data_IF_482693555040
#
_entry.id   IF_482693555040
#
_cell.length_a   1.000
_cell.length_b   1.000
_cell.length_c   1.000
_cell.angle_alpha   90.00
_cell.angle_beta   90.00
_cell.angle_gamma   90.00
#
_symmetry.space_group_name_H-M   'P 1'
#
loop_
_entity.id
_entity.type
_entity.pdbx_description
1 polymer ?
#
# COMPACT_ATOMS: atom_id res chain seq x y z
N UNK A 1 27.62 57.80 18.84
CA UNK A 1 26.17 58.45 18.21
C UNK A 1 25.47 57.77 17.31
N UNK A 2 24.04 58.47 17.61
CA UNK A 2 22.89 58.03 16.45
C UNK A 2 22.10 56.83 16.84
N UNK A 3 21.27 56.26 17.33
CA UNK A 3 19.87 57.12 16.88
C UNK A 3 19.68 55.63 15.59
N UNK A 4 18.14 55.15 15.88
CA UNK A 4 16.90 55.49 16.18
C UNK A 4 16.50 53.78 15.80
N UNK A 5 15.43 53.32 16.78
CA UNK A 5 14.02 53.64 17.22
C UNK A 5 13.37 53.07 15.84
N UNK A 6 12.54 52.55 15.59
CA UNK A 6 11.09 51.74 15.64
C UNK A 6 9.92 52.01 14.86
N UNK A 7 9.18 50.93 15.04
CA UNK A 7 7.57 50.87 14.79
C UNK A 7 7.21 50.56 13.16
N UNK A 8 5.72 50.32 13.19
CA UNK A 8 5.49 49.19 12.36
C UNK A 8 4.10 49.51 11.28
N UNK A 9 4.17 48.57 10.82
CA UNK A 9 2.71 48.62 9.64
C UNK A 9 2.14 47.38 9.26
N UNK A 10 0.77 47.32 9.45
CA UNK A 10 -0.26 46.19 9.15
C UNK A 10 -0.56 46.17 7.93
N UNK A 11 -0.49 45.32 7.17
CA UNK A 11 -1.72 44.81 5.97
C UNK A 11 -1.94 44.31 6.22
N UNK A 12 -3.21 44.14 6.70
CA UNK A 12 -4.42 43.39 6.38
C UNK A 12 -5.32 43.48 5.14
N UNK A 13 -5.47 42.23 4.35
CA UNK A 13 -6.48 42.04 3.01
C UNK A 13 -5.81 41.02 2.45
N UNK A 14 -6.11 39.68 2.73
CA UNK A 14 -7.35 39.46 1.37
C UNK A 14 -7.74 37.91 1.82
N UNK A 15 -8.83 37.53 2.07
CA UNK A 15 -9.35 36.49 1.98
C UNK A 15 -9.48 36.36 0.13
N UNK A 16 -9.76 34.78 -0.13
CA UNK A 16 -10.69 33.94 -0.82
C UNK A 16 -11.22 33.12 -0.28
N UNK A 17 -12.67 32.75 0.02
CA UNK A 17 -13.44 31.91 0.29
C UNK A 17 -13.47 30.77 -0.90
N UNK A 18 -13.97 29.75 -0.50
CA UNK A 18 -14.78 28.23 -1.62
C UNK A 18 -13.56 27.74 -2.42
N UNK A 19 -13.50 26.70 -1.83
CA UNK A 19 -13.99 25.31 -2.44
C UNK A 19 -13.73 24.01 -2.33
N UNK A 20 -14.40 23.12 -0.84
CA UNK A 20 -14.41 21.97 -0.56
C UNK A 20 -15.00 20.86 -2.02
N UNK A 21 -14.13 20.51 -2.49
CA UNK A 21 -14.16 19.63 -3.71
C UNK A 21 -13.66 18.27 -2.90
N UNK A 22 -15.25 17.82 -2.31
CA UNK A 22 -15.26 16.48 -2.65
C UNK A 22 -14.69 15.44 -3.52
N UNK A 23 -13.90 14.91 -3.30
CA UNK A 23 -14.11 13.49 -4.72
C UNK A 23 -13.93 12.36 -3.52
N UNK A 24 -14.98 11.88 -3.98
CA UNK A 24 -15.02 10.57 -3.34
C UNK A 24 -15.52 9.65 -4.60
N UNK A 25 -13.89 9.05 -4.82
CA UNK A 25 -14.26 7.96 -5.58
C UNK A 25 -14.97 7.00 -5.35
N UNK A 26 -16.04 6.56 -5.59
CA UNK A 26 -16.81 5.48 -6.17
C UNK A 26 -16.98 5.06 -7.27
N UNK A 27 -16.08 3.60 -7.80
CA UNK A 27 -16.53 3.22 -8.89
C UNK A 27 -16.87 1.11 -8.03
N UNK A 28 -18.10 1.01 -7.96
CA UNK A 28 -19.20 0.02 -8.46
C UNK A 28 -19.42 -0.42 -10.03
N UNK A 29 -19.27 -1.89 -10.19
CA UNK A 29 -19.90 -2.18 -11.86
C UNK A 29 -21.23 -2.94 -11.66
N UNK A 30 -22.58 -1.98 -11.73
CA UNK A 30 -23.77 -2.72 -12.11
C UNK A 30 -23.92 -3.51 -13.16
N UNK A 31 -24.38 -4.99 -13.01
CA UNK A 31 -23.69 -5.64 -14.41
C UNK A 31 -25.46 -6.47 -13.96
N UNK A 32 -26.11 -5.70 -14.63
CA UNK A 32 -28.16 -6.23 -14.50
C UNK A 32 -28.01 -7.53 -15.88
N UNK A 33 -28.99 -8.73 -15.98
CA UNK A 33 -29.40 -9.08 -17.00
C UNK A 33 -29.94 -10.41 -16.38
N UNK A 34 -31.44 -10.25 -16.53
CA UNK A 34 -32.19 -11.42 -15.63
C UNK A 34 -32.81 -11.90 -17.08
N UNK A 35 -32.95 -13.68 -16.85
CA UNK A 35 -34.17 -14.20 -17.99
C UNK A 35 -33.26 -15.44 -18.76
N UNK A 36 -33.89 -16.46 -18.69
CA UNK A 36 -35.48 -16.75 -19.31
C UNK A 36 -35.46 -18.32 -18.44
N UNK A 37 -36.69 -18.89 -17.99
CA UNK A 37 -37.19 -19.74 -17.10
C UNK A 37 -37.37 -21.01 -18.42
N UNK A 38 -37.35 -21.95 -18.89
CA UNK A 38 -38.52 -23.15 -19.40
C UNK A 38 -38.96 -24.06 -18.12
N UNK A 39 -39.93 -24.43 -18.10
CA UNK A 39 -40.28 -25.59 -17.45
C UNK A 39 -40.53 -27.04 -18.25
N UNK A 40 -39.95 -28.36 -17.98
CA UNK A 40 -41.46 -29.57 -18.34
C UNK A 40 -40.82 -30.87 -17.28
N UNK A 41 -41.12 -31.24 -15.85
CA UNK A 41 -42.49 -31.80 -15.83
C UNK A 41 -41.89 -33.53 -15.90
N UNK A 42 -42.75 -33.74 -14.88
CA UNK A 42 -43.12 -35.14 -14.77
C UNK A 42 -42.27 -36.56 -14.32
N UNK A 43 -42.20 -36.62 -12.82
CA UNK A 43 -42.29 -37.77 -11.90
C UNK A 43 -43.52 -39.02 -12.86
N UNK A 44 -43.24 -40.65 -12.16
CA UNK A 44 -43.67 -40.72 -11.26
C UNK A 44 -42.53 -42.09 -10.96
N UNK A 45 -42.59 -42.82 -9.42
CA UNK A 45 -43.12 -44.13 -8.46
C UNK A 45 -42.13 -44.59 -8.26
N UNK A 46 -42.35 -45.36 -6.94
CA UNK A 46 -41.82 -45.75 -6.05
C UNK A 46 -41.72 -45.93 -4.52
N UNK A 47 -42.52 -46.18 -3.53
CA UNK A 47 -42.26 -46.73 -2.09
C UNK A 47 -41.41 -47.48 -1.56
N UNK A 48 -41.12 -47.88 -0.54
CA UNK A 48 -41.80 -47.92 0.86
C UNK A 48 -40.51 -47.64 1.92
N UNK A 49 -40.45 -48.15 2.93
CA UNK A 49 -39.68 -47.06 4.21
C UNK A 49 -38.13 -47.98 4.93
N UNK A 50 -38.11 -47.43 6.26
CA UNK A 50 -37.00 -47.87 6.76
C UNK A 50 -36.01 -47.94 7.06
N UNK A 51 -35.19 -47.18 8.01
CA UNK A 51 -33.85 -47.00 8.66
C UNK A 51 -34.04 -45.75 9.51
N UNK A 52 -33.16 -45.82 10.78
CA UNK A 52 -33.68 -45.24 11.89
C UNK A 52 -32.90 -43.88 12.24
N UNK A 53 -33.50 -42.78 12.24
CA UNK A 53 -32.84 -41.89 12.49
C UNK A 53 -32.04 -41.81 13.48
N UNK A 54 -30.73 -41.28 13.38
CA UNK A 54 -29.78 -41.15 14.75
C UNK A 54 -29.81 -39.38 14.42
N UNK A 55 -30.10 -38.67 15.13
CA UNK A 55 -30.31 -37.33 15.19
C UNK A 55 -29.04 -36.93 16.16
N UNK A 56 -28.09 -36.75 15.22
CA UNK A 56 -26.98 -36.10 16.05
C UNK A 56 -27.67 -34.64 16.25
N UNK A 57 -27.52 -34.01 17.54
CA UNK A 57 -28.04 -32.59 17.67
C UNK A 57 -26.60 -31.48 17.13
N UNK A 58 -27.02 -31.18 15.60
CA UNK A 58 -26.44 -29.88 15.26
C UNK A 58 -26.33 -29.04 15.91
N UNK A 59 -25.72 -28.59 17.12
CA UNK A 59 -24.79 -27.65 17.31
C UNK A 59 -24.83 -26.69 17.30
N UNK A 60 -25.78 -25.93 17.52
CA UNK A 60 -26.23 -24.70 16.34
C UNK A 60 -24.84 -23.64 16.17
N UNK A 61 -24.29 -24.08 14.67
CA UNK A 61 -23.73 -23.25 14.15
C UNK A 61 -24.23 -21.76 14.30
N UNK A 62 -23.70 -21.20 15.11
CA UNK A 62 -23.92 -19.47 15.30
C UNK A 62 -23.49 -19.04 14.44
N UNK A 63 -24.76 -18.37 13.74
CA UNK A 63 -24.57 -17.49 12.51
C UNK A 63 -22.53 -16.08 13.02
N UNK A 64 -21.85 -16.23 12.39
CA UNK A 64 -20.82 -16.10 12.22
C UNK A 64 -21.67 -14.51 12.63
N UNK A 65 -21.02 -13.60 13.78
CA UNK A 65 -21.33 -12.10 13.61
C UNK A 65 -20.48 -11.74 12.26
N UNK A 66 -20.80 -11.22 11.02
CA UNK A 66 -19.98 -10.68 9.96
C UNK A 66 -19.22 -9.83 10.64
N UNK A 67 -17.33 -10.40 10.71
CA UNK A 67 -16.64 -9.23 10.73
C UNK A 67 -16.29 -8.07 10.06
N UNK A 68 -16.53 -6.88 10.60
CA UNK A 68 -16.48 -5.42 10.14
C UNK A 68 -14.86 -5.19 9.90
N UNK A 69 -14.96 -4.27 8.98
CA UNK A 69 -13.46 -3.78 8.62
C UNK A 69 -12.95 -3.17 9.70
N UNK A 70 -13.31 -2.63 10.74
CA UNK A 70 -12.77 -2.20 12.16
C UNK A 70 -12.83 -3.24 13.09
N UNK A 71 -12.78 -4.32 12.94
CA UNK A 71 -12.70 -6.00 13.94
C UNK A 71 -11.18 -6.56 13.47
N UNK A 72 -9.94 -6.65 14.68
CA UNK A 72 -8.77 -7.01 14.32
C UNK A 72 -8.54 -7.77 13.49
N UNK A 73 -7.76 -7.82 12.70
CA UNK A 73 -7.23 -8.98 11.69
C UNK A 73 -6.64 -10.11 12.04
N UNK A 74 -7.22 -11.45 11.43
CA UNK A 74 -6.41 -12.74 12.40
C UNK A 74 -4.97 -12.82 11.91
N UNK A 75 -4.48 -13.32 12.66
CA UNK A 75 -3.08 -13.24 12.49
C UNK A 75 -2.81 -14.95 12.03
N UNK A 76 -3.30 -15.07 11.37
CA UNK A 76 -3.36 -16.40 10.19
C UNK A 76 -2.92 -16.24 9.14
N UNK A 77 -1.28 -16.06 8.65
CA UNK A 77 -0.99 -15.64 7.14
C UNK A 77 -1.89 -16.71 6.03
N UNK A 78 -2.22 -18.11 6.30
CA UNK A 78 -2.45 -18.75 5.58
C UNK A 78 -4.26 -18.06 4.94
N UNK A 79 -4.70 -17.58 5.86
CA UNK A 79 -6.33 -16.91 5.35
C UNK A 79 -5.96 -15.58 4.62
N UNK A 80 -4.71 -15.55 4.22
CA UNK A 80 -5.24 -14.33 3.35
C UNK A 80 -4.82 -14.49 2.05
N UNK A 81 -5.42 -14.23 0.93
CA UNK A 81 -5.55 -13.88 -0.45
C UNK A 81 -4.33 -12.62 -0.43
N UNK A 82 -3.87 -12.82 -1.59
CA UNK A 82 -3.21 -11.47 -2.06
C UNK A 82 -3.68 -10.56 -3.51
N UNK A 83 -4.23 -9.43 -3.21
CA UNK A 83 -4.16 -8.98 -4.43
C UNK A 83 -4.05 -8.55 -5.40
N UNK A 84 -4.00 -8.65 -6.98
CA UNK A 84 -3.69 -8.56 -8.30
C UNK A 84 -2.25 -7.49 -7.74
N UNK A 85 -2.74 -6.18 -7.48
CA UNK A 85 -1.52 -4.93 -7.32
C UNK A 85 -0.79 -5.47 -6.11
N UNK A 86 -0.88 -6.27 -5.38
CA UNK A 86 -0.42 -6.82 -3.99
C UNK A 86 1.23 -8.03 -5.16
N UNK A 87 0.71 -8.90 -5.97
CA UNK A 87 1.70 -9.48 -6.45
C UNK A 87 2.60 -9.05 -7.36
N UNK A 88 1.79 -8.13 -8.48
CA UNK A 88 2.53 -6.72 -9.41
C UNK A 88 3.77 -6.05 -8.42
N UNK A 89 3.48 -5.45 -7.21
CA UNK A 89 4.44 -5.14 -6.47
C UNK A 89 5.53 -5.94 -5.96
N UNK A 90 5.59 -7.35 -5.87
CA UNK A 90 6.46 -8.01 -5.17
C UNK A 90 7.44 -8.28 -6.48
N UNK A 91 7.18 -8.14 -7.40
CA UNK A 91 8.11 -8.54 -8.70
C UNK A 91 8.89 -6.90 -8.95
N UNK A 92 8.43 -5.95 -8.27
CA UNK A 92 8.94 -4.26 -9.26
C UNK A 92 10.21 -4.51 -8.62
N UNK A 93 11.43 -3.96 -9.34
CA UNK A 93 12.61 -3.58 -8.84
C UNK A 93 12.78 -2.51 -7.61
N UNK A 94 13.47 -2.28 -6.08
CA UNK A 94 13.60 -2.00 -5.42
C UNK A 94 12.14 -1.73 -4.55
N UNK A 95 11.88 -2.89 -4.43
CA UNK A 95 10.73 -3.37 -3.35
C UNK A 95 11.22 -4.56 -2.35
N UNK A 96 11.02 -4.72 -1.31
CA UNK A 96 11.80 -5.62 -0.33
C UNK A 96 11.04 -6.49 0.63
N UNK A 97 9.29 -5.94 0.17
CA UNK A 97 8.83 -7.21 0.93
C UNK A 97 8.57 -8.41 0.02
N UNK A 98 8.75 -9.34 0.89
CA UNK A 98 8.18 -10.75 0.23
C UNK A 98 7.31 -11.69 1.28
N UNK A 99 6.64 -12.28 0.24
CA UNK A 99 5.31 -13.45 0.98
C UNK A 99 5.81 -13.77 2.46
N UNK A 100 7.12 -14.17 2.67
CA UNK A 100 7.88 -14.43 3.90
C UNK A 100 7.67 -12.96 4.88
N UNK A 101 8.31 -12.00 4.45
CA UNK A 101 8.01 -10.97 5.27
C UNK A 101 6.52 -10.73 5.48
N UNK A 102 5.69 -10.59 4.52
CA UNK A 102 3.96 -10.77 5.19
C UNK A 102 3.45 -11.90 6.20
N UNK A 103 4.08 -13.01 6.15
CA UNK A 103 3.48 -13.84 6.99
C UNK A 103 3.98 -13.80 8.36
N UNK A 104 5.88 -12.97 8.46
CA UNK A 104 6.15 -12.78 9.48
C UNK A 104 5.39 -11.56 10.39
N UNK A 105 5.32 -10.61 9.42
CA UNK A 105 4.64 -8.98 9.74
C UNK A 105 3.15 -9.41 10.52
N UNK A 106 2.16 -10.67 9.63
CA UNK A 106 0.65 -11.04 10.09
C UNK A 106 0.96 -11.58 11.56
N UNK A 107 1.84 -12.97 11.79
CA UNK A 107 1.93 -13.63 12.66
C UNK A 107 2.43 -12.72 13.95
N UNK A 108 3.57 -11.82 13.77
CA UNK A 108 4.26 -11.44 14.67
C UNK A 108 4.66 -9.65 14.50
N UNK A 109 4.00 -8.94 13.58
CA UNK A 109 4.04 -7.61 13.48
C UNK A 109 3.38 -6.67 14.58
N UNK A 110 3.22 -6.13 14.93
CA UNK A 110 2.42 -4.79 15.94
C UNK A 110 1.81 -4.34 14.38
N UNK A 111 0.18 -4.17 15.32
CA UNK A 111 -1.21 -4.32 14.72
C UNK A 111 -1.06 -2.76 15.04
N UNK A 112 -1.74 -1.73 14.03
CA UNK A 112 -1.83 -0.44 13.56
C UNK A 112 -2.93 -0.32 13.07
N UNK A 113 -4.08 0.83 13.75
CA UNK A 113 -5.21 0.91 12.61
C UNK A 113 -5.24 2.36 11.98
N UNK A 114 -5.52 2.39 11.04
CA UNK A 114 -5.41 3.88 10.03
C UNK A 114 -7.03 3.98 9.24
N UNK A 115 -7.74 5.17 9.60
CA UNK A 115 -8.47 5.75 8.87
C UNK A 115 -8.76 5.50 7.61
N UNK A 116 -7.79 5.18 6.88
CA UNK A 116 -7.62 5.85 5.44
C UNK A 116 -7.78 4.58 4.55
N UNK A 117 -6.44 3.56 5.25
CA UNK A 117 -5.96 2.82 4.79
C UNK A 117 -6.15 1.19 5.73
N UNK A 118 -6.97 1.48 6.39
CA UNK A 118 -7.66 0.28 7.71
C UNK A 118 -6.30 -0.37 8.19
N UNK A 119 -6.37 -1.49 8.44
CA UNK A 119 -5.51 -2.63 9.46
C UNK A 119 -4.05 -2.68 9.01
N UNK A 120 -3.11 -2.60 9.68
CA UNK A 120 -1.48 -2.29 9.52
C UNK A 120 -0.88 -3.53 10.41
N UNK A 121 0.07 -4.72 9.78
CA UNK A 121 1.03 -5.03 10.31
C UNK A 121 2.34 -4.39 10.20
N UNK A 122 3.08 -3.95 11.49
CA UNK A 122 4.49 -3.58 11.16
C UNK A 122 5.43 -4.44 11.55
N UNK A 123 6.48 -5.00 11.03
CA UNK A 123 7.63 -5.35 12.01
C UNK A 123 8.73 -4.98 11.31
N UNK A 124 9.44 -4.68 12.54
CA UNK A 124 10.93 -4.52 12.67
C UNK A 124 12.19 -5.58 12.50
N UNK A 125 12.83 -5.91 11.23
CA UNK A 125 13.41 -6.70 11.43
C UNK A 125 15.16 -6.05 10.68
N UNK A 126 16.43 -5.94 11.49
CA UNK A 126 17.58 -5.91 10.94
C UNK A 126 17.15 -4.47 10.68
N UNK A 127 16.89 -3.00 11.23
CA UNK A 127 16.93 -1.57 11.16
C UNK A 127 15.70 -1.41 9.96
N UNK A 128 15.06 -2.29 9.59
CA UNK A 128 14.24 -1.87 8.63
C UNK A 128 12.58 -2.67 8.75
N UNK A 129 11.46 -1.62 8.83
CA UNK A 129 10.39 -1.66 9.00
C UNK A 129 9.81 -2.05 7.91
N UNK A 130 8.73 -3.35 7.70
CA UNK A 130 7.84 -3.98 6.77
C UNK A 130 6.51 -3.65 7.08
N UNK A 131 5.87 -2.82 6.55
CA UNK A 131 4.32 -2.56 6.62
C UNK A 131 3.50 -3.49 6.09
N UNK A 132 2.70 -3.84 5.97
CA UNK A 132 1.84 -4.77 5.13
C UNK A 132 0.26 -4.47 5.77
N UNK A 133 -0.42 -3.97 5.03
CA UNK A 133 -1.83 -3.02 5.06
C UNK A 133 -2.58 -4.44 4.44
N UNK A 134 -3.95 -4.53 5.38
CA UNK A 134 -4.63 -5.87 4.97
C UNK A 134 -6.26 -5.38 4.84
N UNK A 135 -6.70 -5.77 4.44
CA UNK A 135 -8.46 -5.09 4.51
C UNK A 135 -8.73 -7.02 5.07
N UNK A 136 -10.24 -6.96 6.00
CA UNK A 136 -10.75 -7.41 5.93
C UNK A 136 -11.97 -7.32 4.72
N UNK A 137 -12.44 -8.51 4.10
CA UNK A 137 -13.59 -7.90 2.63
C UNK A 137 -14.66 -8.42 3.13
N UNK A 138 -15.44 -7.74 1.77
CA UNK A 138 -17.03 -8.45 2.08
C UNK A 138 -17.06 -9.75 1.54
N UNK A 139 -15.43 -10.64 1.15
CA UNK A 139 -15.40 -11.80 0.63
C UNK A 139 -15.78 -12.91 1.63
N UNK A 140 -14.83 -14.21 1.64
CA UNK A 140 -14.59 -15.57 2.53
C UNK A 140 -13.29 -15.47 3.50
N UNK A 141 -12.46 -14.34 2.48
CA UNK A 141 -11.61 -14.43 2.98
C UNK A 141 -10.91 -12.99 3.02
N UNK A 142 -9.63 -12.40 4.25
CA UNK A 142 -9.17 -11.25 4.13
C UNK A 142 -8.12 -10.85 3.00
N UNK A 143 -7.57 -10.05 2.64
CA UNK A 143 -6.58 -9.63 1.81
C UNK A 143 -5.17 -8.81 2.32
N UNK A 144 -4.23 -9.03 1.69
CA UNK A 144 -2.94 -8.61 1.35
C UNK A 144 -3.22 -7.05 0.27
N UNK A 145 -3.44 -6.30 0.53
CA UNK A 145 -3.75 -4.75 -0.26
C UNK A 145 -2.59 -4.36 -0.61
N UNK A 146 -1.06 -3.79 0.40
CA UNK A 146 -0.52 -3.45 -0.38
C UNK A 146 0.88 -4.10 1.28
N UNK A 147 2.06 -3.80 0.59
CA UNK A 147 2.95 -3.43 1.14
C UNK A 147 4.53 -2.32 1.05
N UNK A 148 4.91 -2.16 2.42
CA UNK A 148 6.46 -1.40 1.78
C UNK A 148 7.72 -2.05 2.88
N UNK A 149 8.60 -1.00 2.73
CA UNK A 149 9.63 -0.76 3.59
C UNK A 149 9.94 0.24 3.80
N UNK A 150 10.16 1.38 5.33
CA UNK A 150 10.76 2.02 5.58
C UNK A 150 12.06 1.62 6.53
N UNK A 151 13.12 2.67 6.73
CA UNK A 151 14.26 2.62 7.80
C UNK A 151 13.91 2.94 8.45
N UNK A 152 13.39 2.19 9.91
CA UNK A 152 12.97 2.56 10.99
C UNK A 152 14.27 2.61 12.08
N UNK A 153 15.20 2.34 11.48
CA UNK A 153 16.91 2.54 12.71
C UNK A 153 17.94 1.88 11.35
N UNK A 154 18.56 3.57 10.89
CA UNK A 154 19.68 3.33 9.64
C UNK A 154 20.67 2.51 10.39
N UNK A 155 21.51 2.99 11.18
CA UNK A 155 22.65 2.49 12.14
C UNK A 155 22.87 0.53 11.97
N UNK A 156 21.43 0.48 12.49
CA UNK A 156 21.16 -1.20 12.51
C UNK A 156 20.72 -1.84 11.22
N UNK A 157 20.05 -0.88 10.38
CA UNK A 157 20.02 -1.39 8.74
C UNK A 157 21.49 -1.81 8.24
N UNK A 158 22.22 -1.03 8.25
CA UNK A 158 23.69 -1.00 7.57
C UNK A 158 24.80 -2.04 8.30
N UNK A 159 24.32 -2.54 9.40
CA UNK A 159 25.02 -3.21 9.90
C UNK A 159 24.49 -5.08 9.74
N UNK A 160 23.00 -4.75 9.64
CA UNK A 160 22.65 -5.56 9.60
C UNK A 160 22.96 -6.64 7.68
N UNK A 161 23.52 -7.99 8.08
CA UNK A 161 24.05 -8.97 7.13
C UNK A 161 23.14 -9.13 5.38
N UNK A 162 22.11 -8.50 5.88
CA UNK A 162 20.67 -8.74 4.77
C UNK A 162 20.81 -7.45 3.85
N UNK A 163 21.07 -6.30 4.08
CA UNK A 163 20.97 -5.34 3.60
C UNK A 163 22.20 -4.72 2.91
N UNK A 164 22.69 -4.53 1.92
CA UNK A 164 23.86 -3.15 1.13
C UNK A 164 22.95 -1.96 1.53
N UNK A 165 24.39 -1.10 1.78
CA UNK A 165 24.08 0.48 1.27
C UNK A 165 22.86 0.86 0.87
N UNK A 166 23.00 0.31 -0.93
CA UNK A 166 22.19 0.66 -1.54
C UNK A 166 20.53 0.69 -1.51
N UNK A 167 20.37 -1.19 -0.90
CA UNK A 167 19.22 -1.13 -0.23
C UNK A 167 18.47 -0.08 0.81
N UNK A 168 19.30 0.42 1.80
CA UNK A 168 19.32 1.11 2.68
C UNK A 168 18.74 2.74 1.71
N UNK A 169 19.23 2.99 1.07
CA UNK A 169 19.00 3.86 0.60
C UNK A 169 18.20 4.18 -0.50
N UNK A 170 18.12 3.20 -1.21
CA UNK A 170 16.88 2.95 -2.16
C UNK A 170 15.22 2.95 -1.27
N UNK A 171 15.41 2.19 -0.02
CA UNK A 171 14.33 2.38 0.66
C UNK A 171 13.89 3.60 1.17
N UNK A 172 14.81 4.03 1.69
CA UNK A 172 14.88 6.02 2.47
C UNK A 172 14.42 6.62 1.48
N UNK A 173 15.12 6.52 -0.03
CA UNK A 173 14.21 7.23 -1.33
C UNK A 173 12.97 7.61 -1.13
N UNK A 174 12.52 6.15 -1.63
CA UNK A 174 11.23 5.40 -1.82
C UNK A 174 9.98 6.36 -0.70
N UNK A 175 10.65 5.85 0.85
CA UNK A 175 9.75 6.36 1.86
C UNK A 175 9.19 8.09 1.42
N UNK A 176 10.56 8.68 1.56
CA UNK A 176 10.51 10.25 1.46
C UNK A 176 9.65 10.83 0.11
N UNK A 177 9.75 10.22 -1.16
CA UNK A 177 9.20 10.10 -2.04
C UNK A 177 7.03 9.75 -1.74
N UNK A 178 7.57 8.85 -0.95
CA UNK A 178 6.06 8.35 -0.27
C UNK A 178 5.13 9.27 0.49
N UNK A 179 6.05 9.82 1.69
CA UNK A 179 5.12 10.76 2.29
C UNK A 179 4.39 12.14 2.21
N UNK A 180 5.35 12.91 1.06
CA UNK A 180 4.30 13.86 0.62
C UNK A 180 5.02 13.61 -0.81
N UNK A 181 3.94 12.94 -1.61
CA UNK A 181 3.91 12.97 -3.06
C UNK A 181 4.12 14.25 -3.64
N UNK A 182 4.03 15.50 -3.30
CA UNK A 182 3.80 17.09 -4.14
C UNK A 182 5.09 17.68 -3.30
N UNK A 183 6.02 17.35 -2.44
CA UNK A 183 6.89 18.04 -1.94
C UNK A 183 8.18 17.63 -2.46
N UNK A 184 9.18 18.50 -2.40
CA UNK A 184 10.29 18.34 -3.13
C UNK A 184 11.18 17.72 -2.53
N UNK A 185 11.77 16.67 -3.36
CA UNK A 185 12.82 15.82 -2.41
C UNK A 185 13.66 16.37 -1.40
N UNK A 186 13.48 16.08 0.45
CA UNK A 186 14.04 16.64 0.80
C UNK A 186 15.18 17.00 1.02
N UNK A 187 16.02 18.41 0.91
CA UNK A 187 17.74 17.84 1.09
C UNK A 187 18.26 17.16 2.37
N UNK A 188 17.09 16.86 3.51
CA UNK A 188 17.22 15.71 4.34
C UNK A 188 17.60 14.18 3.60
N UNK A 189 17.75 14.24 2.71
CA UNK A 189 18.08 12.84 1.68
C UNK A 189 19.51 12.59 1.32
N UNK A 190 20.68 13.83 1.43
CA UNK A 190 21.85 13.85 1.35
C UNK A 190 22.47 13.21 2.72
N UNK A 191 23.80 12.45 2.10
CA UNK A 191 24.17 11.55 0.91
C UNK A 191 23.08 10.33 0.82
N UNK A 192 22.82 10.38 -0.57
CA UNK A 192 22.63 8.75 -0.72
C UNK A 192 22.87 7.71 -1.84
N UNK A 193 23.30 7.04 -2.16
CA UNK A 193 23.79 6.09 -3.34
C UNK A 193 22.86 5.25 -4.27
N UNK A 194 22.34 5.61 -4.96
CA UNK A 194 21.05 4.83 -5.84
C UNK A 194 21.05 4.46 -7.20
N UNK A 195 22.68 3.74 -6.93
CA UNK A 195 23.24 3.18 -8.41
C UNK A 195 22.18 1.89 -8.82
N UNK A 196 21.71 1.76 -7.68
CA UNK A 196 20.38 0.04 -8.65
C UNK A 196 19.41 0.61 -8.89
N UNK A 197 18.55 1.11 -10.13
CA UNK A 197 17.52 1.41 -10.38
C UNK A 197 16.35 0.94 -9.58
N UNK A 198 15.23 1.59 -9.41
CA UNK A 198 13.85 1.50 -8.36
C UNK A 198 12.96 1.80 -9.63
N UNK A 199 11.63 1.44 -9.04
CA UNK A 199 10.36 1.91 -10.03
C UNK A 199 9.51 2.80 -9.51
N UNK A 200 9.03 3.43 -9.62
CA UNK A 200 8.24 4.29 -9.44
C UNK A 200 7.05 5.00 -10.39
N UNK A 201 6.20 4.47 -10.84
CA UNK A 201 4.81 4.47 -12.20
C UNK A 201 5.77 3.77 -12.72
N UNK A 202 5.97 4.32 -14.14
CA UNK A 202 6.78 3.96 -15.48
C UNK A 202 8.15 4.58 -15.39
N UNK A 203 8.51 4.90 -14.19
CA UNK A 203 10.18 5.11 -14.45
C UNK A 203 11.05 4.45 -13.75
N UNK A 204 12.19 4.33 -14.20
CA UNK A 204 12.93 3.12 -13.35
C UNK A 204 13.94 4.12 -13.13
N UNK A 205 14.49 4.07 -11.92
CA UNK A 205 15.07 5.59 -11.32
C UNK A 205 16.49 5.49 -10.25
N UNK A 206 17.05 6.63 -10.57
CA UNK A 206 18.25 6.32 -10.06
C UNK A 206 18.97 7.45 -9.38
N UNK A 207 19.96 7.80 -8.11
CA UNK A 207 20.12 8.90 -7.77
C UNK A 207 21.85 9.24 -7.14
N UNK A 208 22.21 10.33 -7.69
CA UNK A 208 23.76 10.27 -6.66
C UNK A 208 23.50 11.16 -5.85
N UNK A 209 24.74 10.81 -4.65
CA UNK A 209 25.21 11.45 -3.41
C UNK A 209 24.93 13.01 -3.96
N UNK A 210 23.62 13.57 -2.80
CA UNK A 210 23.44 15.02 -2.95
C UNK A 210 22.98 15.47 -3.98
N UNK A 211 22.30 14.85 -4.93
CA UNK A 211 21.20 14.94 -6.11
C UNK A 211 20.14 15.15 -5.41
N UNK A 212 19.16 17.15 -5.84
CA UNK A 212 17.97 17.02 -5.48
C UNK A 212 17.00 16.01 -6.30
N UNK A 213 17.25 15.42 -6.91
CA UNK A 213 16.26 14.74 -7.73
C UNK A 213 16.69 13.47 -8.16
N UNK A 214 15.85 12.85 -8.62
CA UNK A 214 15.56 11.33 -9.35
C UNK A 214 16.04 11.02 -10.77
N UNK A 215 16.80 10.83 -11.60
CA UNK A 215 16.93 10.39 -13.10
C UNK A 215 16.56 8.98 -13.30
N UNK A 216 15.14 9.00 -14.43
CA UNK A 216 14.81 8.12 -14.91
C UNK A 216 15.64 7.30 -16.40
N UNK A 217 16.18 5.89 -15.67
CA UNK A 217 17.03 5.13 -17.09
C UNK A 217 17.11 4.84 -18.02
N UNK A 218 15.44 5.08 -18.20
CA UNK A 218 14.66 5.07 -19.31
C UNK A 218 14.75 6.01 -20.49
N UNK A 219 13.82 7.61 -19.61
CA UNK A 219 13.39 8.54 -20.67
C UNK A 219 14.29 10.02 -20.33
N UNK A 220 15.60 9.23 -19.39
CA UNK A 220 16.76 10.53 -18.91
C UNK A 220 15.99 11.59 -18.09
N UNK A 221 14.72 11.99 -17.84
CA UNK A 221 14.28 12.83 -17.29
C UNK A 221 14.46 12.74 -15.40
N UNK A 222 14.55 14.20 -14.82
CA UNK A 222 14.89 14.16 -14.04
C UNK A 222 13.55 14.81 -13.01
N UNK A 223 13.24 14.00 -11.93
CA UNK A 223 12.53 14.65 -11.38
C UNK A 223 12.52 14.95 -9.79
N UNK A 224 11.70 15.58 -9.06
CA UNK A 224 12.06 16.18 -7.63
C UNK A 224 10.80 15.77 -6.95
N UNK A 225 9.38 15.33 -7.60
CA UNK A 225 8.51 14.74 -6.44
C UNK A 225 8.08 13.37 -7.03
N UNK A 226 7.14 13.01 -6.63
CA UNK A 226 6.44 11.47 -6.75
C UNK A 226 5.52 12.16 -8.04
N UNK A 227 4.70 13.30 -7.51
CA UNK A 227 3.74 13.79 -8.28
C UNK A 227 4.04 14.03 -9.71
N UNK A 228 5.76 14.35 -9.97
CA UNK A 228 5.80 15.03 -10.83
C UNK A 228 6.75 13.61 -11.84
N UNK A 229 7.03 12.33 -11.02
CA UNK A 229 7.36 10.82 -12.18
C UNK A 229 6.17 11.07 -12.17
N UNK A 230 4.78 10.51 -11.27
CA UNK A 230 3.38 9.90 -11.84
C UNK A 230 3.02 10.56 -12.37
N UNK A 231 2.70 11.96 -12.86
CA UNK A 231 2.11 13.04 -13.36
C UNK A 231 2.23 13.19 -15.14
N UNK A 232 3.58 12.01 -15.25
CA UNK A 232 4.08 11.83 -17.22
C UNK A 232 4.50 10.63 -17.42
N UNK A 233 3.75 10.22 -17.95
CA UNK A 233 4.27 8.86 -18.69
C UNK A 233 6.00 8.56 -18.82
N UNK A 234 6.31 7.55 -19.53
CA UNK A 234 7.79 7.21 -19.52
C UNK A 234 8.05 7.13 -20.84
N UNK A 235 8.10 7.42 -22.27
CA UNK A 235 8.34 7.60 -23.52
C UNK A 235 9.82 7.09 -24.31
N UNK A 236 10.09 6.46 -23.09
CA UNK A 236 11.57 6.23 -23.16
C UNK A 236 12.57 7.31 -23.52
N UNK A 237 13.83 7.17 -24.18
CA UNK A 237 14.69 8.11 -24.95
C UNK A 237 14.28 7.90 -26.31
N UNK A 238 13.32 9.05 -26.55
CA UNK A 238 12.61 9.56 -28.04
C UNK A 238 14.02 10.02 -28.84
N UNK A 239 14.06 9.47 -30.00
CA UNK A 239 15.48 9.22 -30.42
C UNK A 239 16.08 10.95 -30.45
N UNK A 240 17.54 10.60 -30.17
CA UNK A 240 18.18 11.62 -30.92
C UNK A 240 18.12 11.81 -33.05
#
# INVERSE_FOLDING_TARGET
>A
MASRQGGPGDAESSRPGSTERRTASTTAPAGARRRAATRSDSLPHGSDPDAPRSRTPNAGKRPSVGRTAEDPPVRDPELYALTDHFRERLEQPGRYVSTRTVSDAIRRGQLRWNRTDGWRFALVDGGIRFVVVVSDTETNSPVVVTGWTEVADREAALEAPRWDPVDVDTIAVRTALSESASTPIPDRIRPRTVTRPFEVGEHRLETEPGEPFVRCTACGCRFRSKDAITGRGCHGRSGR
#
